data_IF_420921923433
#
_entry.id   IF_420921923433
#
_cell.length_a   1.000
_cell.length_b   1.000
_cell.length_c   1.000
_cell.angle_alpha   90.00
_cell.angle_beta   90.00
_cell.angle_gamma   90.00
#
_symmetry.space_group_name_H-M   'P 1'
#
loop_
_entity.id
_entity.type
_entity.pdbx_description
1 polymer ?
#
# COMPACT_ATOMS: atom_id res chain seq x y z
N UNK A 1 20.35 -10.71 0.60
CA UNK A 1 19.97 -9.77 1.49
C UNK A 1 19.50 -8.62 0.63
N UNK A 2 20.58 -8.34 -0.10
CA UNK A 2 20.11 -6.98 -1.09
C UNK A 2 18.74 -7.77 -1.77
N UNK A 3 17.65 -6.19 -1.93
CA UNK A 3 16.91 -6.40 -3.07
C UNK A 3 16.01 -6.82 -1.90
N UNK A 4 15.80 -7.44 -1.33
CA UNK A 4 14.73 -8.08 -0.23
C UNK A 4 14.36 -6.81 0.18
N UNK A 5 12.53 -7.35 0.76
CA UNK A 5 11.32 -6.18 1.50
C UNK A 5 11.71 -6.54 3.14
N UNK A 6 11.38 -5.73 3.72
CA UNK A 6 11.54 -5.20 5.05
C UNK A 6 10.44 -4.64 5.79
N UNK A 7 9.97 -4.71 6.82
CA UNK A 7 9.48 -3.63 7.67
C UNK A 7 10.03 -2.89 8.52
N UNK A 8 10.13 -1.43 8.75
CA UNK A 8 10.45 -1.08 9.79
C UNK A 8 10.72 0.00 9.43
N UNK A 9 11.56 0.84 10.81
CA UNK A 9 11.56 2.22 10.85
C UNK A 9 13.57 2.99 10.32
N UNK A 10 13.46 3.52 9.40
CA UNK A 10 14.38 4.15 8.59
C UNK A 10 14.66 5.47 8.74
N UNK A 11 15.74 6.01 9.32
CA UNK A 11 15.55 7.57 9.09
C UNK A 11 16.31 8.53 7.57
N UNK A 12 16.56 9.33 7.86
CA UNK A 12 16.64 10.32 6.78
C UNK A 12 17.57 11.17 7.53
N UNK A 13 18.98 10.64 6.37
CA UNK A 13 20.16 11.37 6.95
C UNK A 13 19.79 12.70 5.97
N UNK A 14 20.43 14.06 6.42
CA UNK A 14 20.55 15.26 5.57
C UNK A 14 21.57 15.44 4.66
N UNK A 15 22.38 14.55 5.23
CA UNK A 15 23.85 14.61 4.02
C UNK A 15 24.62 13.85 3.82
N UNK A 16 24.47 12.74 2.73
CA UNK A 16 23.78 13.11 1.69
C UNK A 16 22.33 12.88 2.22
N UNK A 17 21.04 13.05 1.41
CA UNK A 17 19.93 13.43 1.94
C UNK A 17 19.00 11.52 1.31
N UNK A 18 19.56 10.20 2.20
CA UNK A 18 19.16 9.29 1.89
C UNK A 18 18.74 8.34 3.09
N UNK A 19 18.00 7.77 2.77
CA UNK A 19 16.92 6.51 3.96
C UNK A 19 18.08 5.81 4.12
N UNK A 20 18.03 5.50 5.17
CA UNK A 20 19.02 4.43 6.18
C UNK A 20 17.98 3.83 6.84
N UNK A 21 18.48 2.24 7.24
CA UNK A 21 17.98 1.41 7.84
C UNK A 21 18.36 1.71 9.32
N UNK A 22 17.44 1.74 10.40
CA UNK A 22 17.66 2.11 11.23
C UNK A 22 17.53 0.16 12.23
N UNK A 23 16.43 -0.26 12.25
CA UNK A 23 15.42 -1.40 12.94
C UNK A 23 14.77 -1.89 10.80
N UNK A 24 14.62 -3.40 11.19
CA UNK A 24 13.62 -3.75 10.33
C UNK A 24 13.58 -5.67 10.64
N UNK A 25 12.31 -5.95 10.31
CA UNK A 25 11.92 -7.23 10.56
C UNK A 25 11.50 -7.81 9.01
N UNK A 26 11.10 -9.14 8.91
CA UNK A 26 10.74 -9.74 8.29
C UNK A 26 9.27 -9.86 8.50
N UNK A 27 8.41 -9.48 7.22
CA UNK A 27 7.16 -9.42 6.74
C UNK A 27 5.89 -10.61 7.37
N UNK A 28 6.89 -11.80 7.33
CA UNK A 28 6.97 -13.13 8.21
C UNK A 28 6.52 -12.98 9.35
N UNK A 29 7.06 -12.46 10.34
CA UNK A 29 7.75 -11.83 11.47
C UNK A 29 6.26 -11.01 12.01
N UNK A 30 6.34 -9.74 10.95
CA UNK A 30 4.76 -8.91 11.70
C UNK A 30 3.65 -9.52 11.60
N UNK A 31 3.60 -10.50 10.50
CA UNK A 31 2.15 -11.23 10.34
C UNK A 31 1.68 -12.07 11.54
N UNK A 32 2.87 -12.58 12.21
CA UNK A 32 2.86 -13.80 12.83
C UNK A 32 2.90 -13.04 14.81
N UNK A 33 2.93 -12.02 14.92
CA UNK A 33 2.95 -11.15 16.50
C UNK A 33 2.07 -9.89 16.52
N UNK A 34 1.32 -9.20 17.49
CA UNK A 34 0.90 -8.72 17.56
C UNK A 34 0.93 -7.19 17.19
N UNK A 35 0.42 -6.14 16.60
CA UNK A 35 1.48 -5.22 15.92
C UNK A 35 1.49 -4.49 17.31
N UNK A 36 1.27 -4.33 18.35
CA UNK A 36 2.11 -3.67 19.17
C UNK A 36 3.10 -3.88 20.14
N UNK A 37 3.91 -5.30 19.94
CA UNK A 37 4.43 -5.93 20.60
C UNK A 37 6.03 -5.90 19.02
N UNK A 38 5.37 -5.49 17.97
CA UNK A 38 6.19 -5.68 17.02
C UNK A 38 6.73 -4.26 16.76
N UNK A 39 5.81 -3.37 17.22
CA UNK A 39 6.25 -1.72 17.13
C UNK A 39 6.86 -1.58 18.46
N UNK A 40 6.44 -1.98 19.71
CA UNK A 40 7.67 -1.79 20.95
C UNK A 40 9.06 -2.57 20.68
N UNK A 41 8.23 -3.64 19.78
CA UNK A 41 10.22 -4.24 19.43
C UNK A 41 11.31 -3.04 18.47
N UNK A 42 10.56 -2.80 17.66
CA UNK A 42 11.62 -1.64 16.66
C UNK A 42 11.91 -0.35 17.66
N UNK A 43 10.74 -0.22 18.25
CA UNK A 43 11.44 1.73 19.28
C UNK A 43 12.67 0.60 20.21
N UNK A 44 12.46 -0.15 20.80
CA UNK A 44 12.95 -0.66 21.53
C UNK A 44 14.87 -0.56 21.64
N UNK A 45 14.55 -1.76 20.31
CA UNK A 45 15.97 -1.97 19.62
C UNK A 45 16.35 -1.01 18.20
N UNK A 46 15.71 0.32 18.12
CA UNK A 46 15.98 0.89 17.38
C UNK A 46 17.37 1.67 17.15
N UNK A 47 18.50 2.11 16.20
CA UNK A 47 19.43 2.51 17.04
C UNK A 47 19.61 3.80 17.59
N UNK A 48 18.95 4.92 16.74
CA UNK A 48 18.61 6.40 17.53
C UNK A 48 17.16 6.20 18.30
N UNK A 49 17.22 6.92 19.12
CA UNK A 49 15.58 7.32 19.64
C UNK A 49 14.75 8.22 18.84
N UNK A 50 13.74 7.51 17.65
CA UNK A 50 12.59 8.11 17.17
C UNK A 50 11.62 8.58 17.79
N UNK A 51 11.21 9.61 18.12
CA UNK A 51 10.26 10.52 18.59
C UNK A 51 8.60 10.32 17.87
N UNK A 52 8.76 10.11 16.75
CA UNK A 52 7.70 9.43 15.96
C UNK A 52 7.97 8.00 15.45
N UNK A 53 7.50 7.25 15.63
CA UNK A 53 8.16 6.28 15.14
C UNK A 53 7.17 6.07 14.29
N UNK A 54 7.28 5.31 12.46
CA UNK A 54 6.07 5.15 11.95
C UNK A 54 6.84 4.01 10.80
N UNK A 55 6.14 3.22 10.78
CA UNK A 55 6.93 1.44 10.10
C UNK A 55 6.25 2.09 8.50
N UNK A 56 7.69 1.72 8.20
CA UNK A 56 7.26 1.46 6.79
C UNK A 56 7.96 0.54 6.16
N UNK A 57 7.41 0.17 4.63
CA UNK A 57 7.48 -1.20 3.80
C UNK A 57 8.63 -0.50 3.16
N UNK A 58 10.32 -1.27 3.30
CA UNK A 58 11.31 -0.72 2.72
C UNK A 58 11.76 -1.85 1.79
N UNK A 59 12.62 -1.92 0.29
CA UNK A 59 13.84 -2.73 -0.42
C UNK A 59 15.00 -2.19 0.16
N UNK A 60 15.59 -3.21 0.53
CA UNK A 60 17.10 -2.76 1.13
C UNK A 60 17.96 -2.82 -0.17
N UNK A 61 18.80 -1.74 0.15
CA UNK A 61 19.53 -1.68 -1.34
C UNK A 61 21.09 -1.59 -0.58
N UNK A 62 22.06 -2.03 -0.83
CA UNK A 62 22.99 -1.93 -0.08
C UNK A 62 24.12 -0.87 -0.89
N UNK A 63 24.83 -0.04 -0.64
CA UNK A 63 25.74 0.33 -0.84
C UNK A 63 27.09 -0.36 -1.27
N UNK A 64 28.03 0.79 -2.25
CA UNK A 64 29.47 -0.28 -2.63
C UNK A 64 30.12 0.39 -1.40
N UNK A 65 29.73 1.43 -0.76
CA UNK A 65 30.57 1.29 0.54
C UNK A 65 29.91 0.87 1.76
N UNK A 66 29.08 -0.48 1.71
CA UNK A 66 28.01 -1.00 2.59
C UNK A 66 27.57 -0.68 3.38
N UNK A 67 26.72 0.58 3.24
CA UNK A 67 25.96 1.05 3.90
C UNK A 67 24.71 0.72 3.19
N UNK A 68 23.72 0.25 4.46
CA UNK A 68 22.45 -0.09 4.47
C UNK A 68 21.35 0.52 3.69
N UNK A 69 21.21 1.26 2.83
CA UNK A 69 20.34 2.29 2.31
C UNK A 69 18.89 1.83 2.53
N UNK A 70 18.25 2.10 2.30
CA UNK A 70 16.45 1.85 2.12
C UNK A 70 16.01 2.70 1.14
N UNK A 71 14.86 1.89 -0.61
CA UNK A 71 13.95 2.39 -0.94
C UNK A 71 12.32 2.01 -0.09
N UNK A 72 11.60 3.29 -0.04
CA UNK A 72 10.90 3.81 0.74
C UNK A 72 9.64 2.78 -0.30
N UNK A 73 8.82 1.81 -0.08
CA UNK A 73 7.51 1.42 -0.74
C UNK A 73 6.46 1.67 -0.43
N UNK A 74 6.18 2.34 1.26
CA UNK A 74 4.92 2.48 1.96
C UNK A 74 3.78 3.64 0.98
N UNK A 75 4.71 4.46 0.17
CA UNK A 75 4.13 5.27 -0.56
C UNK A 75 3.14 4.63 -1.67
N UNK A 76 3.38 3.71 -2.46
CA UNK A 76 3.46 3.14 -3.55
C UNK A 76 1.99 2.46 -3.49
N UNK A 77 2.29 1.31 -2.05
CA UNK A 77 1.48 0.70 -1.48
C UNK A 77 -0.14 1.61 -0.75
N UNK A 78 0.15 2.89 -0.53
CA UNK A 78 -1.10 3.54 -0.51
C UNK A 78 -1.40 4.05 -1.46
N UNK A 79 -1.31 3.72 -2.57
CA UNK A 79 -1.88 4.53 -4.08
C UNK A 79 -2.70 3.20 -4.26
N UNK A 80 -2.25 2.07 -4.58
CA UNK A 80 -2.76 0.51 -4.70
C UNK A 80 -3.79 0.77 -3.75
N UNK A 81 -3.81 0.49 -2.19
CA UNK A 81 -4.68 0.67 -1.63
C UNK A 81 -5.76 1.69 -1.53
N UNK A 82 -5.65 2.90 -1.89
CA UNK A 82 -6.76 3.85 -2.04
C UNK A 82 -7.41 3.67 -3.50
N UNK A 83 -6.67 3.19 -4.72
CA UNK A 83 -7.22 3.24 -6.00
C UNK A 83 -8.39 1.63 -5.81
N UNK A 84 -7.56 0.57 -5.20
CA UNK A 84 -8.32 -0.51 -4.70
C UNK A 84 -9.70 -0.44 -3.75
N UNK A 85 -9.35 0.51 -2.66
CA UNK A 85 -10.81 0.20 -2.05
C UNK A 85 -11.55 1.09 -2.71
N UNK A 86 -11.92 2.08 -3.73
CA UNK A 86 -12.53 3.18 -4.91
C UNK A 86 -13.09 1.77 -5.89
N UNK A 87 -12.36 1.13 -6.73
CA UNK A 87 -13.09 0.57 -7.08
C UNK A 87 -13.54 -0.72 -7.02
N UNK A 88 -13.38 -1.36 -5.27
CA UNK A 88 -14.16 -2.07 -4.78
C UNK A 88 -15.60 -1.76 -4.33
N UNK A 89 -15.51 -0.32 -3.73
CA UNK A 89 -16.91 0.58 -3.49
C UNK A 89 -18.16 1.18 -4.82
N UNK A 90 -17.34 0.85 -5.99
CA UNK A 90 -17.55 0.93 -7.16
C UNK A 90 -18.67 -0.54 -7.82
N UNK A 91 -17.49 -1.72 -7.53
CA UNK A 91 -18.04 -2.86 -7.76
C UNK A 91 -19.06 -2.90 -6.63
N UNK A 92 -19.19 -2.81 -5.45
CA UNK A 92 -20.40 -3.24 -4.39
C UNK A 92 -21.45 -2.38 -5.17
N UNK A 93 -21.32 -0.76 -5.46
CA UNK A 93 -22.52 -0.27 -5.39
C UNK A 93 -22.98 -0.72 -7.73
N UNK A 94 -22.42 -1.26 -7.90
CA UNK A 94 -22.70 -1.50 -9.55
C UNK A 94 -23.20 -3.37 -9.22
N UNK A 95 -23.12 -4.06 -8.17
CA UNK A 95 -24.12 -5.36 -7.89
C UNK A 95 -24.97 -4.71 -7.47
N UNK A 96 -25.29 -4.54 -6.03
CA UNK A 96 -26.71 -3.51 -5.72
C UNK A 96 -27.06 -3.04 -6.72
N UNK A 97 -26.88 -1.99 -7.68
CA UNK A 97 -27.85 -1.79 -8.71
C UNK A 97 -27.94 -2.78 -9.63
N UNK A 98 -27.44 -3.66 -9.87
CA UNK A 98 -27.72 -5.03 -10.79
C UNK A 98 -28.77 -5.95 -10.25
N UNK A 99 -29.02 -6.10 -8.79
CA UNK A 99 -29.93 -6.59 -8.16
C UNK A 99 -31.33 -6.03 -8.03
N UNK A 100 -31.13 -4.82 -8.46
CA UNK A 100 -32.42 -3.95 -8.54
C UNK A 100 -32.94 -4.62 -9.64
N UNK A 101 -34.89 -4.82 -9.56
CA UNK A 101 -35.76 -5.46 -10.36
C UNK A 101 -35.59 -4.25 -11.21
N UNK A 102 -35.77 -3.19 -11.30
CA UNK A 102 -36.17 -2.31 -12.09
C UNK A 102 -34.89 -2.21 -13.10
N UNK A 103 -33.54 -2.13 -12.79
CA UNK A 103 -32.32 -2.71 -13.53
C UNK A 103 -32.28 -4.06 -14.38
N UNK A 104 -32.80 -5.21 -14.04
CA UNK A 104 -32.58 -6.66 -14.56
C UNK A 104 -34.20 -5.93 -15.50
N UNK A 105 -35.20 -5.67 -15.36
CA UNK A 105 -36.29 -5.40 -16.53
C UNK A 105 -35.60 -4.68 -17.40
N UNK A 106 -34.95 -3.31 -17.45
CA UNK A 106 -34.53 -2.73 -18.46
C UNK A 106 -33.17 -3.41 -18.98
N UNK A 107 -32.58 -4.50 -18.41
CA UNK A 107 -31.28 -5.66 -19.09
C UNK A 107 -32.26 -6.11 -19.84
N UNK A 108 -32.89 -7.05 -19.03
CA UNK A 108 -34.24 -7.77 -20.16
C UNK A 108 -34.61 -7.10 -21.23
N UNK A 109 -35.19 -6.18 -21.08
CA UNK A 109 -35.88 -5.10 -22.56
C UNK A 109 -35.14 -4.77 -23.62
N UNK A 110 -33.93 -4.26 -22.87
CA UNK A 110 -32.59 -3.79 -24.17
C UNK A 110 -31.21 -4.69 -24.23
N UNK A 111 -31.05 -5.71 -23.43
CA UNK A 111 -29.72 -6.32 -23.80
C UNK A 111 -28.46 -5.74 -23.19
N UNK A 112 -28.52 -4.73 -22.47
CA UNK A 112 -27.61 -3.82 -21.65
C UNK A 112 -27.95 -3.14 -20.60
N UNK A 113 -26.94 -2.97 -19.39
CA UNK A 113 -27.62 -1.51 -18.82
C UNK A 113 -27.56 -0.16 -18.99
N UNK A 114 -28.23 0.26 -18.21
CA UNK A 114 -28.88 1.59 -18.00
C UNK A 114 -27.52 2.45 -18.42
N UNK A 115 -27.30 3.19 -19.39
CA UNK A 115 -26.08 4.03 -19.41
C UNK A 115 -25.02 3.27 -20.00
N UNK A 116 -25.08 2.28 -20.17
CA UNK A 116 -23.86 1.21 -20.94
C UNK A 116 -23.19 1.36 -19.70
N UNK A 117 -23.47 0.84 -18.59
CA UNK A 117 -22.74 0.84 -17.51
C UNK A 117 -21.78 -0.28 -17.28
N UNK A 118 -20.57 -0.43 -17.36
CA UNK A 118 -19.69 -1.73 -17.77
C UNK A 118 -19.03 -1.47 -16.05
N UNK A 119 -18.64 -3.49 -15.40
CA UNK A 119 -18.11 -3.62 -14.47
C UNK A 119 -16.67 -2.72 -14.27
N UNK A 120 -16.57 -2.11 -13.15
CA UNK A 120 -15.54 -1.17 -12.67
C UNK A 120 -14.16 -2.13 -12.26
N UNK A 121 -13.24 -1.96 -13.16
CA UNK A 121 -12.06 -2.89 -13.19
C UNK A 121 -10.72 -1.81 -12.65
N UNK A 122 -9.88 -2.28 -11.76
CA UNK A 122 -8.63 -1.75 -11.97
C UNK A 122 -7.36 -1.14 -12.82
N UNK A 123 -7.93 -2.15 -14.03
CA UNK A 123 -7.01 -1.50 -15.42
C UNK A 123 -6.81 0.06 -15.68
N UNK A 124 -6.05 0.40 -15.57
CA UNK A 124 -5.85 2.21 -16.20
C UNK A 124 -4.79 2.40 -15.09
N UNK A 125 -4.81 2.31 -13.79
CA UNK A 125 -4.85 2.42 -12.33
C UNK A 125 -3.95 3.48 -12.26
N UNK A 126 -2.74 3.66 -12.86
CA UNK A 126 -0.94 3.84 -12.72
C UNK A 126 -1.48 5.38 -14.31
N UNK A 127 -2.00 4.84 -15.19
CA UNK A 127 -2.17 6.34 -16.06
C UNK A 127 -3.34 7.87 -15.86
N UNK A 128 -4.18 7.78 -14.31
CA UNK A 128 -4.78 8.61 -14.36
C UNK A 128 -3.76 9.42 -13.18
N UNK A 129 -3.27 10.07 -13.87
CA UNK A 129 -2.82 11.28 -12.64
C UNK A 129 -3.93 11.54 -11.27
N UNK A 130 -3.04 11.88 -10.16
CA UNK A 130 -4.43 11.69 -9.10
C UNK A 130 -4.29 13.59 -9.17
N UNK A 131 -5.98 13.57 -9.21
CA UNK A 131 -6.22 14.84 -8.64
C UNK A 131 -6.23 14.91 -7.21
N UNK A 132 -4.70 15.54 -6.95
CA UNK A 132 -4.33 16.59 -5.97
C UNK A 132 -5.73 17.30 -5.04
#
# INVERSE_FOLDING_TARGET
IDGVYYIGLPCLMKSPREWILQIAIQPKTMLSNKMNDVMRYLIDYSVTRIRSPIMHIMKLDISNTGAYNVVLKTHWLRLVQRTWKRVFKEQQQFIDYCKNPRSILYRQTYGQWENSRKFPTIQGMLIRPLKI
#
